data_IF_257126368434
#
_entry.id   IF_257126368434
#
_cell.length_a   1.000
_cell.length_b   1.000
_cell.length_c   1.000
_cell.angle_alpha   90.00
_cell.angle_beta   90.00
_cell.angle_gamma   90.00
#
_symmetry.space_group_name_H-M   'P 1'
#
loop_
_entity.id
_entity.type
_entity.pdbx_description
1 polymer ?
#
# COMPACT_ATOMS: atom_id res chain seq x y z
N UNK A 1 -21.93 -10.31 -7.02
CA UNK A 1 -20.56 -10.21 -6.22
C UNK A 1 -20.41 -9.20 -5.76
N UNK A 2 -20.77 -9.02 -4.36
CA UNK A 2 -20.69 -7.79 -3.62
C UNK A 2 -19.10 -7.65 -2.89
N UNK A 3 -18.36 -6.43 -2.76
CA UNK A 3 -17.35 -6.09 -2.25
C UNK A 3 -16.99 -6.77 -0.79
N UNK A 4 -17.80 -7.15 0.04
CA UNK A 4 -17.54 -7.65 1.22
C UNK A 4 -17.60 -9.05 0.90
N UNK A 5 -17.81 -9.72 0.18
CA UNK A 5 -17.40 -11.03 -0.20
C UNK A 5 -16.11 -11.21 -1.22
N UNK A 6 -15.73 -10.20 -1.51
CA UNK A 6 -14.39 -10.22 -2.08
C UNK A 6 -13.16 -9.87 -0.79
N UNK A 7 -13.48 -8.52 -0.09
CA UNK A 7 -12.65 -8.69 0.95
C UNK A 7 -12.22 -9.97 2.12
N UNK A 8 -14.11 -10.72 2.08
CA UNK A 8 -13.18 -11.97 3.22
C UNK A 8 -12.75 -13.07 2.25
N UNK A 9 -12.86 -13.22 1.21
CA UNK A 9 -12.04 -13.96 0.36
C UNK A 9 -10.36 -13.63 0.36
N UNK A 10 -10.17 -12.37 0.64
CA UNK A 10 -8.59 -12.07 0.81
C UNK A 10 -8.24 -12.40 1.78
N UNK A 11 -9.18 -11.97 3.19
CA UNK A 11 -9.16 -12.40 4.31
C UNK A 11 -8.38 -14.39 4.36
N UNK A 12 -9.40 -14.77 3.97
CA UNK A 12 -9.60 -16.35 3.82
C UNK A 12 -8.37 -16.60 3.12
N UNK A 13 -7.68 -16.41 2.20
CA UNK A 13 -6.60 -16.82 1.65
C UNK A 13 -5.39 -17.51 2.25
N UNK A 14 -5.40 -18.73 2.83
CA UNK A 14 -4.74 -19.30 3.58
C UNK A 14 -3.86 -20.06 3.04
N UNK A 15 -3.67 -20.49 1.35
CA UNK A 15 -2.44 -20.52 1.13
C UNK A 15 -1.54 -19.59 1.24
N UNK A 16 -1.58 -18.74 1.45
CA UNK A 16 -0.79 -17.19 1.48
C UNK A 16 0.31 -17.48 3.14
N UNK A 17 -0.23 -18.28 4.05
CA UNK A 17 0.47 -18.48 5.25
C UNK A 17 1.69 -19.02 4.93
N UNK A 18 2.53 -19.82 4.64
CA UNK A 18 3.20 -20.53 4.02
C UNK A 18 4.74 -19.25 3.85
N UNK A 19 4.66 -18.72 3.00
CA UNK A 19 4.55 -17.60 2.31
C UNK A 19 5.11 -16.35 2.76
N UNK A 20 4.14 -16.23 3.76
CA UNK A 20 3.99 -14.85 4.47
C UNK A 20 4.87 -15.06 5.49
N UNK A 21 4.85 -16.01 6.41
CA UNK A 21 5.34 -16.29 7.68
C UNK A 21 7.17 -16.25 6.87
N UNK A 22 7.87 -16.71 6.16
CA UNK A 22 8.51 -16.82 5.34
C UNK A 22 9.50 -15.79 5.55
N UNK A 23 8.38 -15.02 4.34
CA UNK A 23 8.76 -13.47 4.01
C UNK A 23 8.85 -12.84 5.23
N UNK A 24 7.93 -12.72 6.13
CA UNK A 24 7.80 -11.89 7.49
C UNK A 24 8.93 -11.86 8.16
N UNK A 25 9.38 -13.44 8.18
CA UNK A 25 10.99 -13.35 9.68
C UNK A 25 11.99 -13.19 8.67
N UNK A 26 12.05 -12.79 7.14
CA UNK A 26 13.34 -12.52 6.78
C UNK A 26 13.28 -11.30 6.55
N UNK A 27 12.11 -10.06 6.29
CA UNK A 27 12.20 -8.86 7.10
C UNK A 27 12.09 -8.13 8.35
N UNK A 28 11.69 -9.20 9.17
CA UNK A 28 12.00 -8.96 10.38
C UNK A 28 13.49 -9.02 10.76
N UNK A 29 14.09 -10.25 10.52
CA UNK A 29 15.61 -10.86 10.22
C UNK A 29 16.51 -9.64 9.65
N UNK A 30 15.91 -8.72 8.70
CA UNK A 30 16.55 -7.88 8.27
C UNK A 30 16.44 -6.45 9.02
N UNK A 31 15.57 -5.75 9.64
CA UNK A 31 15.27 -5.05 10.45
C UNK A 31 14.68 -5.08 11.62
N UNK A 32 15.21 -5.81 12.65
CA UNK A 32 14.60 -6.51 13.91
C UNK A 32 15.50 -5.74 14.85
N UNK A 33 16.53 -5.04 14.73
CA UNK A 33 17.53 -4.46 15.70
C UNK A 33 18.17 -3.20 15.28
N UNK A 34 17.98 -2.35 14.66
CA UNK A 34 18.28 -1.43 13.78
C UNK A 34 17.62 -0.24 14.28
N UNK A 35 18.15 1.14 14.41
CA UNK A 35 17.58 2.55 14.49
C UNK A 35 16.60 2.80 12.88
N UNK A 36 16.91 1.93 11.82
CA UNK A 36 16.41 2.33 10.80
C UNK A 36 15.43 1.89 10.60
N UNK A 37 14.77 0.42 11.18
CA UNK A 37 13.82 -0.16 10.80
C UNK A 37 12.76 0.52 12.01
N UNK A 38 13.19 0.98 13.06
CA UNK A 38 12.34 1.88 13.82
C UNK A 38 11.48 3.14 13.00
N UNK A 39 12.46 3.69 12.60
CA UNK A 39 12.82 5.17 11.61
C UNK A 39 11.27 4.45 10.43
N UNK A 40 11.32 3.66 9.65
CA UNK A 40 10.32 2.92 8.61
C UNK A 40 9.53 3.00 8.90
N UNK A 41 9.34 2.46 10.75
CA UNK A 41 7.83 1.98 11.16
C UNK A 41 7.39 3.50 11.30
N UNK A 42 8.11 4.57 11.77
CA UNK A 42 7.26 6.06 11.96
C UNK A 42 7.21 5.74 13.52
N UNK A 43 8.19 5.23 14.67
CA UNK A 43 8.06 5.37 15.62
C UNK A 43 8.37 6.89 16.09
N UNK A 44 9.26 7.52 15.15
CA UNK A 44 9.56 9.11 15.82
C UNK A 44 8.61 10.03 15.34
N UNK A 45 7.68 9.34 14.27
CA UNK A 45 6.19 10.40 14.06
C UNK A 45 5.34 10.22 14.84
N UNK A 46 5.51 8.81 15.58
CA UNK A 46 4.09 8.35 16.39
C UNK A 46 3.04 7.91 15.24
N UNK A 47 2.81 8.16 14.04
CA UNK A 47 2.62 7.40 13.00
C UNK A 47 2.80 6.98 11.81
N UNK A 48 2.56 5.61 11.09
CA UNK A 48 2.58 4.64 10.22
C UNK A 48 3.28 5.69 9.36
N UNK A 49 4.25 5.34 8.34
CA UNK A 49 4.92 6.31 7.66
C UNK A 49 4.43 5.59 5.86
N UNK A 50 4.18 4.90 5.84
CA UNK A 50 3.83 3.91 4.48
C UNK A 50 2.39 4.87 3.41
N UNK A 51 1.21 5.32 5.09
CA UNK A 51 0.17 5.44 4.53
C UNK A 51 0.36 7.39 4.52
N UNK A 52 1.39 8.17 4.82
CA UNK A 52 1.81 9.63 4.27
C UNK A 52 2.89 9.38 2.70
N UNK A 53 3.57 8.60 2.71
CA UNK A 53 4.35 8.50 1.64
C UNK A 53 3.56 7.79 0.15
N UNK A 54 2.14 7.08 0.58
CA UNK A 54 1.86 6.30 -0.71
C UNK A 54 1.12 7.71 -0.94
N UNK A 55 0.81 8.74 -0.45
CA UNK A 55 -0.04 9.92 -0.94
C UNK A 55 0.71 10.65 -2.15
N UNK A 56 1.76 10.42 -1.89
CA UNK A 56 3.01 11.03 -3.37
C UNK A 56 2.70 10.20 -4.90
N UNK A 57 2.70 9.13 -4.70
CA UNK A 57 2.90 8.77 -5.64
C UNK A 57 1.09 8.32 -6.33
N UNK A 58 0.22 8.21 -5.38
CA UNK A 58 -1.23 8.46 -6.15
C UNK A 58 -1.38 9.39 -6.55
N UNK A 59 -1.09 10.81 -5.44
CA UNK A 59 -1.49 11.99 -6.08
C UNK A 59 -0.53 12.25 -7.61
N UNK A 60 0.40 12.00 -7.75
CA UNK A 60 1.02 11.95 -8.94
C UNK A 60 0.48 11.82 -10.29
N UNK A 61 0.40 10.28 -9.77
CA UNK A 61 -0.18 9.28 -11.26
C UNK A 61 -1.81 9.41 -11.31
N UNK A 62 -2.77 10.09 -10.51
CA UNK A 62 -4.57 10.65 -10.73
C UNK A 62 -3.62 11.89 -11.37
N UNK A 63 -2.69 12.86 -10.88
CA UNK A 63 -2.78 14.35 -11.94
C UNK A 63 -2.08 14.12 -12.91
N UNK A 64 -1.14 13.07 -13.36
CA UNK A 64 -0.99 12.08 -14.53
C UNK A 64 -2.16 12.09 -15.19
N UNK A 65 -2.95 11.41 -15.01
CA UNK A 65 -4.16 11.08 -15.87
C UNK A 65 -4.95 12.33 -16.10
N UNK A 66 -5.36 13.17 -15.28
CA UNK A 66 -5.61 14.53 -15.62
C UNK A 66 -5.08 15.27 -17.01
N UNK A 67 -3.47 15.05 -17.06
CA UNK A 67 -2.81 15.75 -17.86
C UNK A 67 -2.93 15.08 -18.97
N UNK A 68 -2.89 13.73 -19.15
CA UNK A 68 -3.02 13.06 -20.35
C UNK A 68 -4.63 13.12 -21.03
N UNK A 69 -5.48 13.13 -20.54
CA UNK A 69 -6.95 12.83 -20.97
C UNK A 69 -7.69 14.37 -21.03
N UNK A 70 -7.44 14.82 -19.86
CA UNK A 70 -8.43 16.35 -19.68
C UNK A 70 -7.87 17.71 -20.00
N UNK A 71 -6.13 17.49 -19.80
CA UNK A 71 -5.64 18.77 -20.24
C UNK A 71 -4.77 18.70 -22.07
N UNK A 72 -4.63 17.50 -22.39
CA UNK A 72 -3.54 16.92 -23.39
C UNK A 72 -1.90 17.26 -23.31
N UNK A 73 -1.65 17.50 -22.17
CA UNK A 73 -0.11 17.77 -22.14
C UNK A 73 0.36 16.16 -21.07
N UNK A 74 0.83 15.87 -22.42
CA UNK A 74 1.30 14.36 -22.87
C UNK A 74 3.08 14.65 -21.41
N UNK A 75 3.57 15.98 -21.55
CA UNK A 75 4.84 15.96 -21.19
C UNK A 75 4.67 16.17 -19.87
N UNK A 76 3.76 16.83 -19.18
CA UNK A 76 3.48 17.31 -17.91
C UNK A 76 2.87 15.73 -16.93
N UNK A 77 2.20 14.90 -18.30
CA UNK A 77 1.88 13.55 -17.56
C UNK A 77 2.83 12.65 -17.18
N UNK A 78 3.98 13.22 -18.22
CA UNK A 78 5.26 11.90 -18.10
C UNK A 78 5.59 12.32 -16.89
N UNK A 79 6.48 13.53 -16.97
CA UNK A 79 6.77 13.96 -15.35
C UNK A 79 6.15 13.76 -14.11
N UNK A 80 4.74 13.58 -13.70
CA UNK A 80 3.74 13.05 -12.79
C UNK A 80 3.84 11.48 -12.48
N UNK A 81 3.79 10.80 -13.87
CA UNK A 81 3.75 9.34 -13.93
C UNK A 81 5.73 9.28 -13.09
N UNK A 82 6.89 9.96 -13.82
CA UNK A 82 8.00 10.37 -13.55
C UNK A 82 8.37 10.09 -11.59
N UNK A 83 7.80 11.00 -11.64
CA UNK A 83 7.72 11.58 -10.21
C UNK A 83 7.41 10.68 -9.01
N UNK A 84 5.69 9.49 -9.22
CA UNK A 84 5.39 8.86 -8.84
C UNK A 84 6.30 7.96 -8.53
N UNK A 85 7.13 6.95 -9.57
CA UNK A 85 8.00 6.20 -9.82
C UNK A 85 9.07 6.85 -8.90
N UNK A 86 9.38 7.71 -8.77
CA UNK A 86 10.82 8.43 -7.74
C UNK A 86 10.38 7.94 -6.34
N UNK A 87 8.79 8.26 -6.22
CA UNK A 87 8.41 8.39 -4.58
C UNK A 87 7.99 6.86 -4.35
N UNK A 88 7.80 5.71 -5.43
CA UNK A 88 7.63 4.18 -5.16
C UNK A 88 8.45 3.81 -4.34
N UNK A 89 9.68 3.51 -4.52
CA UNK A 89 10.94 2.52 -3.61
C UNK A 89 10.56 2.92 -1.99
N UNK A 90 10.73 4.23 -1.73
CA UNK A 90 10.28 4.56 -0.01
C UNK A 90 8.67 4.02 0.21
N UNK A 91 8.15 4.11 -0.46
CA UNK A 91 6.92 3.86 -0.60
C UNK A 91 6.68 2.55 0.07
N UNK A 92 7.47 1.82 -0.72
CA UNK A 92 7.37 0.03 -0.99
C UNK A 92 8.14 -0.55 0.54
N UNK A 93 9.56 0.03 1.02
CA UNK A 93 10.26 -0.17 1.80
C UNK A 93 9.60 0.05 3.32
N UNK A 94 8.77 1.23 3.34
CA UNK A 94 8.16 1.29 4.56
C UNK A 94 6.70 0.10 4.62
N UNK A 95 6.17 0.29 3.39
CA UNK A 95 4.65 -0.71 3.55
C UNK A 95 5.70 -2.45 4.04
N UNK A 96 6.14 -2.68 3.74
CA UNK A 96 7.23 -4.18 3.57
C UNK A 96 7.37 -3.67 5.31
N UNK A 97 7.63 -2.89 5.45
CA UNK A 97 8.29 -3.17 7.06
C UNK A 97 7.19 -2.78 8.45
N UNK A 98 5.78 -2.13 7.63
CA UNK A 98 4.81 -2.17 8.66
C UNK A 98 4.02 -3.90 8.52
N UNK A 99 4.25 -3.70 6.92
CA UNK A 99 3.23 -4.95 6.93
C UNK A 99 4.25 -6.78 7.45
N UNK A 100 5.46 -6.90 7.77
CA UNK A 100 6.20 -7.53 8.53
C UNK A 100 5.38 -7.45 10.21
N UNK A 101 5.28 -6.49 10.56
CA UNK A 101 4.38 -6.09 12.14
C UNK A 101 2.82 -7.13 12.18
N UNK A 102 2.17 -7.25 10.80
CA UNK A 102 0.86 -7.45 10.70
C UNK A 102 0.72 -9.00 11.52
N UNK A 103 -0.48 -9.20 11.81
CA UNK A 103 -1.20 -10.86 12.20
C UNK A 103 -1.10 -11.28 10.65
N UNK A 104 -1.42 -12.48 10.78
CA UNK A 104 -2.13 -13.80 9.75
C UNK A 104 -2.48 -13.38 8.84
N UNK A 105 -3.78 -12.69 9.02
CA UNK A 105 -4.97 -13.00 8.18
C UNK A 105 -4.43 -11.42 7.92
N UNK A 106 -4.11 -10.14 8.34
CA UNK A 106 -3.69 -9.15 7.71
C UNK A 106 -2.39 -9.57 6.65
N UNK A 107 -1.95 -9.85 6.88
CA UNK A 107 -0.75 -10.07 6.22
C UNK A 107 -1.14 -10.64 4.38
N UNK A 108 -2.30 -11.48 5.13
CA UNK A 108 -2.58 -12.42 3.27
C UNK A 108 -3.53 -10.87 2.94
N UNK A 109 -4.16 -10.37 2.98
CA UNK A 109 -5.03 -9.17 2.63
C UNK A 109 -3.25 -7.89 1.84
N UNK A 110 -2.63 -8.34 2.96
CA UNK A 110 -1.12 -7.08 2.50
C UNK A 110 -0.31 -7.89 1.32
N UNK A 111 0.16 -9.09 1.33
CA UNK A 111 0.25 -9.78 0.42
C UNK A 111 -0.56 -9.38 -1.08
N UNK A 112 -1.64 -9.46 -1.55
CA UNK A 112 -2.74 -9.09 -2.13
C UNK A 112 -2.82 -7.59 -2.91
N UNK A 113 -2.89 -6.90 -1.57
CA UNK A 113 -2.55 -5.26 -1.86
C UNK A 113 -1.27 -4.89 -2.23
N UNK A 114 -0.19 -5.71 -1.74
CA UNK A 114 1.44 -5.60 -2.83
C UNK A 114 1.70 -5.78 -4.01
N UNK A 115 0.77 -7.14 -4.18
CA UNK A 115 0.32 -7.23 -5.79
C UNK A 115 -0.29 -6.99 -6.39
N UNK A 116 -1.49 -6.14 -6.31
CA UNK A 116 -2.12 -5.06 -7.13
C UNK A 116 -1.33 -3.67 -6.86
N UNK A 117 -0.33 -3.15 -6.33
CA UNK A 117 0.36 -2.09 -6.37
C UNK A 117 1.10 -2.91 -7.44
N UNK A 118 2.09 -3.59 -7.25
CA UNK A 118 3.25 -3.88 -8.16
C UNK A 118 3.10 -3.77 -9.61
N UNK A 119 1.55 -4.48 -9.86
CA UNK A 119 1.22 -4.61 -11.31
C UNK A 119 0.77 -3.05 -11.79
N UNK A 120 0.36 -1.93 -10.64
CA UNK A 120 0.04 -0.83 -11.24
C UNK A 120 1.61 -0.18 -11.35
N UNK A 121 2.47 -0.34 -10.26
CA UNK A 121 3.92 0.77 -10.29
C UNK A 121 4.59 0.03 -11.87
N UNK A 122 4.19 -1.26 -12.24
CA UNK A 122 5.21 -1.73 -13.44
C UNK A 122 4.42 -1.25 -14.87
N UNK A 123 2.86 -1.03 -15.03
CA UNK A 123 2.34 -0.54 -15.70
C UNK A 123 2.68 0.64 -15.50
N UNK A 124 2.86 1.76 -14.81
CA UNK A 124 3.46 3.06 -14.50
C UNK A 124 5.18 3.30 -15.03
N UNK A 125 5.59 2.25 -14.49
CA UNK A 125 7.13 1.98 -15.46
C UNK A 125 6.94 2.20 -16.68
N UNK A 126 6.26 0.70 -17.76
CA UNK A 126 5.98 0.58 -19.26
C UNK A 126 5.38 1.80 -19.67
N UNK A 127 4.47 2.80 -19.66
CA UNK A 127 4.00 3.84 -19.87
C UNK A 127 5.46 4.98 -19.98
N UNK A 128 5.87 4.60 -18.77
CA UNK A 128 7.10 6.29 -18.71
C UNK A 128 8.15 5.85 -19.38
N UNK A 129 8.67 4.51 -19.51
CA UNK A 129 9.17 4.11 -20.70
C UNK A 129 8.95 3.99 -22.23
N UNK A 130 8.09 4.04 -22.74
CA UNK A 130 7.35 4.43 -24.27
C UNK A 130 7.20 5.60 -23.70
N UNK A 131 6.88 6.19 -23.12
CA UNK A 131 6.75 7.90 -23.61
C UNK A 131 8.02 8.39 -23.49
N UNK A 132 9.45 7.75 -23.75
CA UNK A 132 10.69 8.36 -23.84
C UNK A 132 10.66 8.70 -25.49
N UNK A 133 9.99 8.25 -26.19
CA UNK A 133 10.20 8.03 -27.66
C UNK A 133 8.93 8.97 -28.40
N UNK A 134 8.24 9.51 -27.30
CA UNK A 134 6.63 9.92 -28.18
C UNK A 134 5.87 9.17 -26.74
N UNK A 135 4.39 10.31 -27.09
CA UNK A 135 3.36 9.67 -26.63
C UNK A 135 2.03 9.16 -27.36
N UNK A 136 1.78 7.57 -27.60
CA UNK A 136 0.73 7.09 -27.95
C UNK A 136 -0.54 7.04 -27.34
N UNK A 137 -1.25 6.13 -27.78
CA UNK A 137 -2.31 5.80 -27.50
C UNK A 137 -2.12 4.49 -26.37
N UNK A 138 -1.35 3.78 -26.58
CA UNK A 138 -0.81 2.09 -26.13
C UNK A 138 -0.30 3.50 -24.62
N UNK A 139 0.69 3.99 -24.44
CA UNK A 139 0.99 4.69 -23.18
C UNK A 139 -0.10 5.11 -22.30
N UNK A 140 -0.80 5.51 -22.85
CA UNK A 140 -2.06 6.11 -22.04
C UNK A 140 -2.70 5.61 -21.44
N UNK A 141 -3.20 4.19 -22.25
CA UNK A 141 -4.10 2.71 -21.77
C UNK A 141 -2.93 2.28 -20.41
N UNK A 142 -2.09 1.95 -20.62
CA UNK A 142 -1.23 1.34 -19.72
C UNK A 142 -1.02 2.03 -18.28
N UNK A 143 -1.26 3.50 -18.24
CA UNK A 143 -0.68 4.11 -17.32
C UNK A 143 -2.32 4.45 -16.22
N UNK A 144 -3.36 4.29 -17.50
CA UNK A 144 -4.72 4.13 -16.71
C UNK A 144 -4.82 3.07 -16.40
N UNK A 145 -4.41 1.83 -17.10
CA UNK A 145 -5.17 0.55 -16.48
C UNK A 145 -4.04 0.28 -15.06
N UNK A 146 -2.54 0.67 -15.04
CA UNK A 146 -1.76 0.66 -14.05
C UNK A 146 -2.56 1.88 -12.93
N UNK A 147 -2.98 2.46 -13.24
CA UNK A 147 -3.77 3.56 -11.98
C UNK A 147 -4.99 2.94 -11.79
N UNK A 148 -5.84 1.95 -12.34
CA UNK A 148 -7.33 1.58 -11.67
C UNK A 148 -6.69 0.04 -10.96
N UNK A 149 -5.55 -0.12 -11.21
CA UNK A 149 -5.12 -1.63 -9.90
C UNK A 149 -4.28 -1.07 -9.26
N UNK A 150 -3.59 -0.08 -8.66
CA UNK A 150 -3.34 1.07 -7.24
C UNK A 150 -5.13 0.93 -6.62
N UNK A 151 -5.98 1.95 -7.71
CA UNK A 151 -7.18 1.99 -6.53
C UNK A 151 -8.02 0.69 -6.21
N UNK A 152 -7.67 -0.74 -6.83
CA UNK A 152 -7.86 -1.71 -6.03
C UNK A 152 -7.04 -1.70 -5.38
N UNK A 153 -5.77 -1.74 -5.05
CA UNK A 153 -4.62 -1.81 -4.04
C UNK A 153 -4.79 -1.03 -2.95
N UNK A 154 -5.49 0.63 -3.32
CA UNK A 154 -5.95 1.23 -2.12
C UNK A 154 -7.12 0.87 -1.56
N UNK A 155 -8.10 0.26 -1.95
CA UNK A 155 -9.77 -0.27 -1.19
C UNK A 155 -9.07 -1.46 -0.80
N UNK A 156 -7.71 -2.78 -1.01
CA UNK A 156 -7.95 -3.27 -0.04
C UNK A 156 -7.09 -2.76 1.06
N UNK A 157 -5.59 -1.93 0.88
CA UNK A 157 -5.23 -1.28 2.02
C UNK A 157 -6.38 -0.61 2.85
N UNK A 158 -7.16 0.88 2.46
CA UNK A 158 -8.13 0.66 2.97
C UNK A 158 -8.91 0.11 4.26
N UNK A 159 -9.03 -1.33 3.65
CA UNK A 159 -9.73 -2.37 3.95
C UNK A 159 -8.39 -2.99 5.60
N UNK A 160 -7.13 -3.03 4.47
CA UNK A 160 -6.86 -3.32 6.03
C UNK A 160 -6.99 -2.33 7.18
N UNK A 161 -6.95 -0.90 7.36
CA UNK A 161 -6.08 -0.27 8.18
C UNK A 161 -7.51 0.08 8.56
N UNK A 162 -8.86 0.11 8.56
CA UNK A 162 -9.98 0.77 8.81
C UNK A 162 -10.85 -0.07 9.26
N UNK A 163 -10.93 -1.49 8.66
CA UNK A 163 -11.49 -2.66 8.82
C UNK A 163 -11.19 -3.84 9.65
N UNK A 164 -9.56 -3.86 9.50
CA UNK A 164 -8.61 -4.43 10.20
C UNK A 164 -7.69 -4.22 11.52
N UNK A 165 -7.96 -2.76 11.76
CA UNK A 165 -7.27 -2.41 12.54
C UNK A 165 -5.57 -1.98 12.59
N UNK A 166 -5.22 -2.45 10.88
CA UNK A 166 -4.20 -2.33 10.50
C UNK A 166 -3.07 -1.59 11.05
N UNK A 167 -1.98 -1.39 12.26
CA UNK A 167 -1.41 0.22 12.58
C UNK A 167 -1.72 0.79 13.88
N UNK A 168 -3.10 -0.02 14.24
CA UNK A 168 -3.53 0.56 15.69
C UNK A 168 -3.70 -0.22 16.80
N UNK A 169 -3.82 -1.48 16.46
CA UNK A 169 -4.02 -2.27 16.96
C UNK A 169 -3.23 -2.52 18.42
N UNK A 170 -2.15 -1.76 18.53
CA UNK A 170 -1.22 -1.67 19.67
C UNK A 170 -2.04 -0.58 20.85
N UNK A 171 -3.27 0.10 20.88
CA UNK A 171 -4.00 0.78 21.44
C UNK A 171 -5.44 -0.02 21.98
N UNK A 172 -5.62 -1.37 21.64
CA UNK A 172 -6.37 -1.86 22.08
C UNK A 172 -6.43 -3.09 23.22
N UNK A 173 -5.08 -2.94 23.97
CA UNK A 173 -4.85 -3.55 24.92
C UNK A 173 -4.27 -2.31 26.15
N UNK A 174 -5.70 -1.80 26.49
CA UNK A 174 -5.30 -1.38 28.24
C UNK A 174 -6.10 -2.32 29.13
N UNK A 175 -5.62 -3.42 29.47
CA UNK A 175 -6.40 -4.22 30.55
C UNK A 175 -7.19 -3.66 31.63
N UNK A 176 -6.96 -2.57 31.85
CA UNK A 176 -7.61 -1.70 33.14
C UNK A 176 -9.21 -1.28 32.43
N UNK A 177 -9.53 -1.40 31.48
CA UNK A 177 -10.88 -0.97 31.04
C UNK A 177 -12.17 -2.14 31.19
N UNK A 178 -12.21 -2.69 31.41
CA UNK A 178 -12.76 -4.14 32.21
C UNK A 178 -12.94 -3.77 33.80
N UNK A 179 -11.66 -3.24 34.40
CA UNK A 179 -12.16 -3.24 36.16
C UNK A 179 -13.25 -1.81 36.51
N UNK A 180 -13.46 -1.18 35.50
CA UNK A 180 -14.39 0.29 35.33
C UNK A 180 -16.07 -0.43 35.61
N UNK A 181 -16.17 -1.01 35.03
CA UNK A 181 -17.48 -1.71 35.30
C UNK A 181 -18.23 -2.98 35.84
N UNK A 182 -17.38 -2.91 36.55
CA UNK A 182 -18.21 -3.77 38.38
C UNK A 182 -19.31 -3.46 38.54
N UNK A 183 -20.28 -4.17 38.56
CA UNK A 183 -21.33 -3.21 39.40
C UNK A 183 -21.40 -3.23 40.68
N UNK A 184 -21.15 -1.51 41.42
CA UNK A 184 -20.92 -1.67 42.67
C UNK A 184 -22.23 -2.53 43.43
N UNK A 185 -22.03 -3.17 43.77
CA UNK A 185 -23.10 -3.91 44.78
C UNK A 185 -23.56 -3.08 45.87
#
# INVERSE_FOLDING_TARGET
MNLESLFRKAESAGFLDGGSRFLQQRIRGALGSTGAGAVLRGSWLGHPVHPVLVSLPIGAWVGATVFDLALRDHVGARRLIGLGLLAAPPTLVTGWADWAERDTRQRRVGLIHAEANAIGITAMLASYLRRRHGTDARAVVTSTAGLLAIGVGGALGGHLTYAMGAGVDGVREDPGSDTLLAPVG
#
